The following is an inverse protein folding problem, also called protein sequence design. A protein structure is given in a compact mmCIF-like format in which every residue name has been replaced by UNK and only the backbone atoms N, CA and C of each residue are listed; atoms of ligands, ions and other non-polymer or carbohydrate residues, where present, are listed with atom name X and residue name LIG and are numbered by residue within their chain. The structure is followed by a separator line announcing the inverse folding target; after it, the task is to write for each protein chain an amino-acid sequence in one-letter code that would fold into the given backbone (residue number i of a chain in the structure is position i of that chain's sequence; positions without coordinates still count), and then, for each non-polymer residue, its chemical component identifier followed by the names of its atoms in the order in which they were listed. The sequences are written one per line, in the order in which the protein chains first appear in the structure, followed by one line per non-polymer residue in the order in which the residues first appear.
data_IF_222849817054
#
_entry.id   IF_222849817054
#
_cell.length_a   1.000
_cell.length_b   1.000
_cell.length_c   1.000
_cell.angle_alpha   90.00
_cell.angle_beta   90.00
_cell.angle_gamma   90.00
#
_symmetry.space_group_name_H-M   'P 1'
#
loop_
_entity.id
_entity.type
_entity.pdbx_description
1 polymer ?
#
# COMPACT_ATOMS: atom_id res chain seq x y z
N UNK A 1 -56.53 -37.16 8.58
CA UNK A 1 -55.18 -36.37 9.19
C UNK A 1 -54.23 -36.92 7.72
N UNK A 2 -53.78 -35.57 6.66
CA UNK A 2 -53.74 -35.87 5.42
C UNK A 2 -52.38 -35.24 5.54
N UNK A 3 -51.23 -35.98 5.12
CA UNK A 3 -49.65 -35.49 4.74
C UNK A 3 -49.83 -35.28 3.78
N UNK A 4 -49.07 -33.86 3.30
CA UNK A 4 -49.00 -33.52 1.67
C UNK A 4 -47.25 -33.83 1.43
N UNK A 5 -46.94 -34.47 0.14
CA UNK A 5 -45.70 -35.07 -0.22
C UNK A 5 -45.72 -33.65 -1.13
N UNK A 6 -44.70 -32.91 -0.84
CA UNK A 6 -43.74 -32.04 -1.45
C UNK A 6 -42.68 -32.79 -2.84
N UNK A 7 -42.48 -32.46 -3.97
CA UNK A 7 -42.23 -33.15 -5.26
C UNK A 7 -40.64 -32.18 -4.59
N UNK A 8 -39.90 -33.13 -5.13
CA UNK A 8 -38.23 -33.55 -4.91
C UNK A 8 -37.92 -32.63 -6.73
N UNK A 9 -37.29 -31.24 -6.15
CA UNK A 9 -36.44 -30.69 -7.80
C UNK A 9 -34.81 -30.74 -7.15
N UNK A 10 -35.02 -31.75 -7.96
CA UNK A 10 -33.15 -32.08 -8.38
C UNK A 10 -32.71 -30.55 -9.03
N UNK A 11 -31.54 -30.03 -8.41
CA UNK A 11 -30.35 -29.93 -8.84
C UNK A 11 -30.16 -29.18 -10.02
N UNK A 12 -30.14 -27.63 -10.33
CA UNK A 12 -28.69 -26.87 -11.20
C UNK A 12 -27.63 -26.10 -10.02
N UNK A 13 -26.96 -26.40 -9.55
CA UNK A 13 -25.92 -25.66 -8.97
C UNK A 13 -25.52 -25.25 -10.30
N UNK A 14 -25.47 -23.76 -10.14
CA UNK A 14 -24.57 -22.79 -10.41
C UNK A 14 -24.10 -21.94 -9.54
N UNK A 15 -22.55 -22.87 -9.35
CA UNK A 15 -22.10 -22.46 -8.26
C UNK A 15 -20.93 -21.05 -8.99
N UNK A 16 -21.68 -19.98 -8.19
CA UNK A 16 -21.41 -18.42 -8.40
C UNK A 16 -20.10 -18.21 -7.36
N UNK A 17 -19.13 -18.63 -8.86
CA UNK A 17 -17.83 -18.19 -7.75
C UNK A 17 -17.32 -17.19 -7.72
N UNK A 18 -17.99 -16.17 -6.64
CA UNK A 18 -17.38 -14.58 -6.23
C UNK A 18 -16.42 -15.04 -5.26
N UNK A 19 -15.38 -16.10 -4.83
CA UNK A 19 -14.65 -16.27 -4.21
C UNK A 19 -13.01 -16.20 -4.53
N UNK A 20 -13.17 -15.17 -5.30
CA UNK A 20 -11.74 -15.02 -6.21
C UNK A 20 -11.58 -13.68 -6.12
N UNK A 21 -11.18 -12.77 -6.06
CA UNK A 21 -10.26 -11.40 -6.41
C UNK A 21 -10.39 -10.63 -4.82
N UNK A 22 -9.70 -10.75 -3.65
CA UNK A 22 -8.81 -10.17 -2.72
C UNK A 22 -7.60 -10.26 -2.40
N UNK A 23 -6.97 -11.25 -2.47
CA UNK A 23 -5.86 -11.40 -2.80
C UNK A 23 -4.88 -11.36 -4.37
N UNK A 24 -4.97 -10.13 -4.73
CA UNK A 24 -3.92 -9.67 -5.72
C UNK A 24 -5.20 -10.01 -7.22
N UNK A 25 -5.17 -8.69 -7.75
CA UNK A 25 -5.88 -8.65 -9.37
C UNK A 25 -6.99 -7.72 -9.29
N UNK A 26 -7.14 -6.35 -9.64
CA UNK A 26 -8.12 -5.48 -10.26
C UNK A 26 -9.11 -5.51 -9.86
N UNK A 27 -9.99 -4.63 -9.10
CA UNK A 27 -11.53 -4.77 -8.34
C UNK A 27 -11.79 -4.03 -7.51
N UNK A 28 -11.11 -3.14 -7.13
CA UNK A 28 -11.72 -1.70 -6.36
C UNK A 28 -11.35 -0.01 -6.96
N UNK A 29 -12.57 0.06 -7.36
CA UNK A 29 -12.53 1.50 -7.99
C UNK A 29 -11.53 1.97 -8.65
N UNK A 30 -10.56 1.77 -9.06
CA UNK A 30 -9.06 1.74 -9.32
C UNK A 30 -8.68 3.44 -9.70
N UNK A 31 -8.34 3.98 -8.31
CA UNK A 31 -7.18 5.55 -8.75
C UNK A 31 -6.75 4.83 -10.31
N UNK A 32 -7.10 5.21 -11.29
CA UNK A 32 -6.52 5.62 -12.35
C UNK A 32 -5.34 6.98 -12.49
N UNK A 33 -3.93 6.24 -12.13
CA UNK A 33 -2.99 7.45 -11.94
C UNK A 33 -3.60 8.62 -12.78
N UNK A 34 -3.40 9.75 -12.58
CA UNK A 34 -3.03 11.31 -13.50
C UNK A 34 -2.43 10.99 -14.96
N UNK A 35 -2.92 10.83 -15.85
CA UNK A 35 -2.45 10.92 -17.33
C UNK A 35 -1.14 11.36 -16.96
N UNK A 36 0.61 10.90 -17.65
CA UNK A 36 1.62 11.43 -17.95
C UNK A 36 2.78 10.44 -17.00
N UNK A 37 4.07 10.83 -17.43
CA UNK A 37 4.85 10.27 -17.08
C UNK A 37 4.76 9.91 -15.19
N UNK A 38 4.91 8.89 -14.87
CA UNK A 38 5.40 8.72 -13.18
C UNK A 38 6.11 9.75 -12.57
N UNK A 39 5.48 10.71 -11.67
CA UNK A 39 6.38 11.71 -10.95
C UNK A 39 7.67 11.15 -10.16
N UNK A 40 8.40 9.93 -10.01
CA UNK A 40 9.50 9.68 -9.32
C UNK A 40 9.82 8.41 -10.92
N UNK A 41 9.81 9.23 -11.45
CA UNK A 41 10.38 8.38 -13.20
C UNK A 41 12.11 8.74 -13.11
N UNK A 42 12.51 9.52 -12.64
CA UNK A 42 13.90 9.87 -11.86
C UNK A 42 14.67 9.07 -11.57
N UNK A 43 14.27 8.38 -10.55
CA UNK A 43 14.67 7.13 -9.79
C UNK A 43 14.53 5.93 -9.99
N UNK A 44 14.17 5.92 -11.52
CA UNK A 44 14.17 4.36 -11.48
C UNK A 44 15.38 4.05 -12.11
N UNK A 45 15.83 2.56 -12.75
CA UNK A 45 16.67 1.97 -12.97
C UNK A 45 16.65 2.73 -14.46
N UNK A 46 18.14 2.95 -14.83
CA UNK A 46 17.89 3.60 -16.24
C UNK A 46 17.28 2.72 -17.36
N UNK A 47 17.56 1.42 -17.83
CA UNK A 47 16.73 0.97 -18.40
C UNK A 47 15.06 1.37 -18.43
N UNK A 48 14.81 1.03 -17.57
CA UNK A 48 13.10 1.70 -17.11
C UNK A 48 12.96 3.23 -17.18
N UNK A 49 13.67 3.80 -17.20
CA UNK A 49 13.62 5.13 -16.83
C UNK A 49 13.42 5.52 -18.66
N UNK A 50 14.41 4.90 -19.70
CA UNK A 50 14.06 4.90 -21.20
C UNK A 50 13.17 4.58 -21.67
N UNK A 51 13.07 3.46 -21.49
CA UNK A 51 11.81 2.60 -21.77
C UNK A 51 10.25 3.26 -21.44
N UNK A 52 10.09 4.63 -19.92
CA UNK A 52 9.09 4.71 -19.98
C UNK A 52 8.65 6.05 -20.41
N UNK A 53 10.41 6.91 -20.63
CA UNK A 53 10.13 7.93 -21.27
C UNK A 53 9.96 7.75 -22.97
N UNK A 54 10.39 6.60 -23.61
CA UNK A 54 9.95 6.61 -24.81
C UNK A 54 8.24 5.98 -25.07
N UNK A 55 7.67 5.65 -24.01
CA UNK A 55 5.82 5.40 -24.01
C UNK A 55 5.18 6.60 -24.03
N UNK A 56 5.63 7.46 -23.34
CA UNK A 56 4.86 9.05 -23.08
C UNK A 56 5.57 9.97 -24.21
N UNK A 57 7.02 9.82 -24.86
CA UNK A 57 7.22 10.76 -25.78
C UNK A 57 6.58 11.87 -26.96
N UNK A 58 5.48 10.82 -27.11
CA UNK A 58 4.54 11.12 -28.28
C UNK A 58 2.90 12.19 -27.48
N UNK A 59 3.08 11.23 -26.20
CA UNK A 59 1.74 11.70 -25.73
C UNK A 59 1.37 13.63 -25.64
N UNK A 60 -0.07 13.43 -25.29
CA UNK A 60 -0.44 14.96 -25.58
C UNK A 60 -1.26 15.25 -24.29
N UNK A 61 -0.83 15.83 -23.78
CA UNK A 61 -2.14 16.73 -22.40
C UNK A 61 -3.08 16.49 -22.89
N UNK A 62 -4.09 15.45 -22.35
CA UNK A 62 -5.53 15.48 -22.26
C UNK A 62 -6.22 14.02 -23.25
N UNK A 63 -5.05 13.77 -24.14
CA UNK A 63 -5.52 12.80 -24.69
C UNK A 63 -5.68 11.46 -23.80
N UNK A 64 -6.52 10.09 -24.35
CA UNK A 64 -6.62 9.10 -23.69
C UNK A 64 -5.45 8.59 -23.49
N UNK A 65 -4.48 8.01 -22.75
CA UNK A 65 -3.13 7.46 -21.54
C UNK A 65 -3.71 6.02 -21.16
N UNK A 66 -4.65 5.06 -21.56
CA UNK A 66 -4.63 3.88 -21.22
C UNK A 66 -3.29 3.01 -21.71
N UNK A 67 -3.45 3.20 -22.66
CA UNK A 67 -2.23 2.54 -23.28
C UNK A 67 -0.77 2.80 -23.02
N UNK A 68 -0.57 4.04 -22.66
CA UNK A 68 0.89 4.27 -22.34
C UNK A 68 0.73 3.93 -20.66
N UNK A 69 -0.17 4.30 -20.00
CA UNK A 69 -0.08 3.66 -18.46
C UNK A 69 -0.24 1.97 -18.13
N UNK A 70 -0.89 1.42 -19.42
CA UNK A 70 -0.61 -0.08 -19.24
C UNK A 70 0.90 -0.40 -19.73
N UNK A 71 1.15 -0.01 -20.45
CA UNK A 71 2.51 -0.46 -20.82
C UNK A 71 3.95 0.21 -20.04
N UNK A 72 3.43 1.49 -19.30
CA UNK A 72 4.31 1.70 -17.75
C UNK A 72 4.16 0.62 -16.94
N UNK A 73 2.65 0.09 -16.56
CA UNK A 73 2.50 -0.92 -15.49
C UNK A 73 3.02 -2.44 -15.94
N UNK A 74 3.22 -2.61 -17.04
CA UNK A 74 4.07 -3.87 -17.61
C UNK A 74 5.27 -4.09 -17.35
N UNK A 75 6.02 -2.30 -17.16
CA UNK A 75 7.44 -2.29 -16.95
C UNK A 75 7.56 -2.14 -15.51
N UNK A 76 6.88 -1.96 -14.40
CA UNK A 76 6.55 -2.15 -13.29
C UNK A 76 6.41 -3.75 -12.52
N UNK A 77 5.48 -4.19 -13.78
CA UNK A 77 5.54 -5.53 -13.34
C UNK A 77 6.92 -6.42 -13.90
N UNK A 78 7.48 -6.46 -14.38
CA UNK A 78 8.67 -7.04 -15.04
C UNK A 78 10.22 -6.74 -14.20
N UNK A 79 10.00 -5.68 -13.86
CA UNK A 79 11.21 -5.25 -12.46
C UNK A 79 11.01 -6.07 -10.90
N UNK A 80 12.22 -5.76 -10.30
CA UNK A 80 12.48 -6.84 -9.18
C UNK A 80 11.43 -6.33 -7.95
N UNK A 81 10.72 -6.92 -7.72
CA UNK A 81 9.95 -6.02 -6.67
C UNK A 81 11.21 -5.09 -5.67
N UNK A 82 10.45 -3.65 -5.33
CA UNK A 82 11.20 -3.17 -4.47
C UNK A 82 12.11 -2.08 -5.40
N UNK A 83 11.90 -2.40 -6.65
CA UNK A 83 13.08 -1.36 -7.68
C UNK A 83 12.43 0.17 -7.66
N UNK A 84 11.27 0.48 -7.68
CA UNK A 84 10.41 1.41 -7.93
C UNK A 84 10.23 2.42 -6.70
N UNK A 85 10.14 1.33 -5.37
CA UNK A 85 10.12 1.70 -3.84
C UNK A 85 11.11 2.02 -3.12
N UNK A 86 12.51 2.01 -3.72
CA UNK A 86 13.58 2.53 -3.02
C UNK A 86 13.58 3.92 -1.99
N UNK A 87 13.75 3.76 -1.36
CA UNK A 87 13.95 5.19 0.09
C UNK A 87 15.02 6.52 -0.59
N UNK A 88 14.40 7.30 -0.63
CA UNK A 88 15.37 8.10 -0.97
C UNK A 88 16.71 8.04 -0.98
N UNK A 89 16.91 7.40 0.49
CA UNK A 89 18.11 7.64 0.94
C UNK A 89 19.02 6.40 0.54
N UNK A 90 18.60 5.70 -0.26
CA UNK A 90 19.43 4.79 -0.79
C UNK A 90 19.70 5.22 -2.47
N UNK A 91 19.35 6.24 -2.98
CA UNK A 91 19.75 7.10 -4.39
C UNK A 91 20.53 7.32 -4.32
N UNK A 92 21.64 6.05 -5.94
CA UNK A 92 22.63 6.53 -6.22
C UNK A 92 23.61 5.60 -5.27
N UNK A 93 23.26 4.68 -4.12
CA UNK A 93 24.39 3.98 -3.82
C UNK A 93 24.80 2.96 -4.22
N UNK A 94 25.79 2.74 -4.23
CA UNK A 94 27.09 1.86 -4.81
C UNK A 94 26.42 0.33 -4.81
N UNK A 95 25.96 -0.33 -6.24
CA UNK A 95 25.41 -1.60 -5.61
C UNK A 95 25.64 -2.44 -4.89
N UNK A 96 27.03 -2.70 -4.46
CA UNK A 96 27.60 -3.19 -3.36
C UNK A 96 26.77 -3.08 -1.89
N UNK A 97 26.57 -1.61 -1.74
CA UNK A 97 26.46 -1.11 -0.57
C UNK A 97 24.38 -1.13 -0.18
N UNK A 98 23.77 -1.25 -1.72
CA UNK A 98 22.38 -1.64 -2.12
C UNK A 98 22.41 -2.66 -1.62
N UNK A 99 22.97 -3.90 -1.94
CA UNK A 99 22.32 -5.29 -2.09
C UNK A 99 21.98 -5.40 -0.45
N UNK A 100 22.84 -4.55 0.99
CA UNK A 100 22.77 -5.39 1.55
C UNK A 100 21.52 -4.49 2.44
N UNK A 101 20.52 -3.54 1.97
CA UNK A 101 19.89 -3.11 2.67
C UNK A 101 18.91 -4.03 1.71
N UNK A 102 18.71 -4.49 0.77
CA UNK A 102 17.83 -5.22 -0.32
C UNK A 102 17.29 -6.61 0.34
N UNK A 103 18.70 -7.24 1.03
CA UNK A 103 18.81 -8.47 2.26
C UNK A 103 17.50 -8.38 3.27
N UNK A 104 17.71 -6.98 4.01
CA UNK A 104 16.83 -6.57 4.98
C UNK A 104 15.81 -7.00 4.67
N UNK A 105 15.52 -5.56 3.49
CA UNK A 105 14.43 -5.62 2.86
C UNK A 105 12.99 -7.18 2.50
N UNK A 106 13.81 -7.86 2.13
CA UNK A 106 13.41 -8.84 1.60
C UNK A 106 13.12 -10.13 1.97
N UNK A 107 14.02 -10.19 3.56
CA UNK A 107 13.42 -11.31 4.28
C UNK A 107 12.18 -11.42 5.05
N UNK A 108 11.59 -12.28 4.88
CA UNK A 108 10.16 -12.28 5.33
C UNK A 108 10.34 -13.23 6.53
N UNK A 109 10.67 -13.55 7.65
CA UNK A 109 11.42 -14.01 8.65
C UNK A 109 11.48 -13.03 9.59
N UNK A 110 11.85 -11.58 9.57
CA UNK A 110 12.07 -10.35 10.77
C UNK A 110 10.78 -9.51 10.52
N UNK A 111 10.37 -9.26 12.21
CA UNK A 111 9.48 -8.95 12.19
C UNK A 111 10.18 -6.94 11.81
N UNK A 112 8.79 -6.54 11.27
CA UNK A 112 8.62 -4.52 11.13
C UNK A 112 9.95 -3.93 12.26
N UNK A 113 10.07 -4.36 12.98
CA UNK A 113 10.94 -3.44 14.03
C UNK A 113 12.37 -4.02 14.24
N UNK A 114 12.49 -5.08 13.49
CA UNK A 114 13.63 -6.14 13.71
C UNK A 114 14.86 -5.44 12.29
N UNK A 115 13.59 -5.07 11.59
CA UNK A 115 13.96 -4.61 9.88
C UNK A 115 14.63 -3.20 10.65
N UNK A 116 13.58 -2.31 11.09
CA UNK A 116 13.80 -0.72 11.49
C UNK A 116 14.94 -0.86 12.36
N UNK A 117 15.41 -2.08 13.50
CA UNK A 117 16.77 -1.51 13.70
C UNK A 117 18.05 -2.05 12.87
N UNK A 118 17.73 -3.21 12.20
CA UNK A 118 18.80 -3.24 11.41
C UNK A 118 19.08 -2.96 10.36
N UNK A 119 18.18 -1.74 9.80
CA UNK A 119 17.77 -0.62 9.32
C UNK A 119 19.25 0.36 8.79
N UNK A 120 18.84 0.66 10.48
CA UNK A 120 19.06 2.11 11.52
C UNK A 120 20.78 1.67 11.60
N UNK A 121 20.79 0.82 12.13
CA UNK A 121 22.39 0.22 12.29
C UNK A 121 22.91 0.28 10.71
N UNK A 122 22.43 -0.52 9.85
CA UNK A 122 23.35 -0.74 8.67
C UNK A 122 23.62 1.10 7.76
N UNK A 123 22.59 1.44 7.99
CA UNK A 123 22.76 3.22 7.60
C UNK A 123 23.37 3.83 7.89
N UNK A 124 23.90 4.11 9.47
CA UNK A 124 24.68 4.71 10.20
C UNK A 124 25.89 4.20 9.68
N UNK A 125 26.38 2.78 9.66
CA UNK A 125 27.53 2.27 9.31
C UNK A 125 28.33 2.65 7.86
N UNK A 126 27.40 2.45 7.39
CA UNK A 126 27.50 2.12 5.48
C UNK A 126 27.37 3.37 4.61
N UNK A 127 26.43 4.25 4.58
CA UNK A 127 25.69 5.51 4.36
C UNK A 127 27.18 6.75 4.83
N UNK A 128 27.37 7.91 3.51
CA UNK A 128 27.90 9.03 4.11
C UNK A 128 27.25 9.82 3.21
N UNK A 129 27.86 11.30 3.58
CA UNK A 129 27.23 12.64 3.08
C UNK A 129 25.92 12.67 2.63
N UNK A 130 25.79 12.65 1.64
CA UNK A 130 24.10 13.14 1.14
C UNK A 130 23.11 12.05 1.45
N UNK A 131 23.48 10.53 1.50
CA UNK A 131 22.43 9.49 1.88
C UNK A 131 22.18 9.52 3.21
N UNK A 132 23.46 9.71 4.32
CA UNK A 132 23.61 9.62 5.41
C UNK A 132 22.65 10.71 5.57
N UNK A 133 22.22 11.75 5.41
CA UNK A 133 21.50 13.07 5.62
C UNK A 133 20.32 12.70 5.37
N UNK A 134 19.92 12.36 4.07
CA UNK A 134 18.57 11.92 3.35
C UNK A 134 17.96 10.60 4.79
N UNK A 135 18.94 9.83 5.32
CA UNK A 135 18.52 8.55 6.49
C UNK A 135 17.99 9.32 7.20
N UNK A 136 18.84 10.21 7.91
CA UNK A 136 18.32 10.84 9.21
C UNK A 136 16.81 12.01 9.13
N UNK A 137 17.09 12.72 7.84
CA UNK A 137 15.86 13.15 7.22
C UNK A 137 14.32 12.25 7.37
N UNK A 138 14.68 10.97 6.61
CA UNK A 138 14.01 10.46 6.79
C UNK A 138 13.27 9.63 8.00
N UNK A 139 14.02 9.33 9.21
CA UNK A 139 13.77 8.79 10.41
C UNK A 139 13.13 9.78 11.20
N UNK A 140 13.86 10.88 10.95
CA UNK A 140 12.89 12.25 11.50
C UNK A 140 11.53 12.28 11.21
N UNK A 141 11.54 12.28 9.83
CA UNK A 141 9.57 11.86 9.03
C UNK A 141 8.65 10.94 9.57
N UNK A 142 9.64 9.78 10.04
CA UNK A 142 8.87 8.53 10.41
C UNK A 142 8.51 8.61 11.47
N UNK A 143 9.66 9.27 12.99
CA UNK A 143 8.87 9.59 14.00
C UNK A 143 8.10 10.63 14.42
N UNK A 144 7.98 11.76 13.48
CA UNK A 144 7.11 12.62 13.86
C UNK A 144 5.91 12.27 13.03
N UNK A 145 5.64 10.99 12.07
CA UNK A 145 3.97 10.91 11.45
C UNK A 145 3.94 9.20 12.56
N UNK A 146 4.45 8.73 13.59
CA UNK A 146 4.52 7.93 14.65
C UNK A 146 4.08 8.45 15.94
N UNK A 147 4.63 9.54 16.18
CA UNK A 147 4.00 10.54 17.17
C UNK A 147 2.94 10.68 16.94
N UNK A 148 2.28 11.88 15.88
CA UNK A 148 1.16 12.19 15.37
C UNK A 148 0.12 11.03 15.20
N UNK A 149 0.26 9.79 15.10
CA UNK A 149 -0.58 8.83 15.11
C UNK A 149 -0.66 8.50 16.82
N UNK A 150 0.22 8.75 17.14
CA UNK A 150 -0.04 7.74 18.77
C UNK A 150 -0.87 9.10 19.96
N UNK A 151 -0.32 10.43 19.29
CA UNK A 151 -1.39 11.51 19.76
C UNK A 151 -2.84 11.44 19.39
N UNK A 152 -3.44 10.82 18.15
CA UNK A 152 -4.76 11.20 17.45
C UNK A 152 -5.05 9.46 17.95
N UNK A 153 -4.37 8.36 18.39
CA UNK A 153 -5.16 6.98 19.07
C UNK A 153 -5.35 7.33 20.66
N UNK A 154 -4.31 8.12 21.03
CA UNK A 154 -4.93 8.65 22.92
C UNK A 154 -5.88 9.57 23.09
N UNK A 155 -6.22 10.26 21.77
CA UNK A 155 -7.55 11.17 21.62
C UNK A 155 -9.14 10.03 21.09
N UNK A 156 -8.83 8.61 20.73
CA UNK A 156 -10.03 8.40 20.64
C UNK A 156 -10.77 8.16 21.72
N UNK A 157 -12.14 7.67 21.48
CA UNK A 157 -13.32 7.55 22.37
C UNK A 157 -12.89 6.10 22.95
N UNK A 158 -13.34 5.65 24.07
CA UNK A 158 -13.37 4.24 24.50
C UNK A 158 -13.59 3.58 23.77
N UNK A 159 -14.70 3.67 23.13
CA UNK A 159 -15.44 2.65 22.16
C UNK A 159 -14.08 2.49 20.79
N UNK A 160 -13.91 3.46 20.52
CA UNK A 160 -12.86 3.07 19.17
C UNK A 160 -11.53 2.96 19.85
N UNK A 161 -11.28 2.78 20.73
CA UNK A 161 -9.92 2.60 21.35
C UNK A 161 -10.03 0.85 21.51
N UNK A 162 -10.55 0.83 21.88
CA UNK A 162 -11.30 -0.91 21.74
C UNK A 162 -11.66 -1.17 20.25
N UNK A 163 -12.29 -0.82 19.59
CA UNK A 163 -12.13 -1.22 18.18
C UNK A 163 -10.97 -1.18 17.35
N UNK A 164 -9.99 -0.39 18.13
CA UNK A 164 -8.44 -0.28 17.67
C UNK A 164 -7.50 -1.37 17.75
N UNK A 165 -7.63 -1.70 19.08
CA UNK A 165 -7.09 -2.74 19.74
C UNK A 165 -7.73 -3.88 19.25
N UNK A 166 -8.86 -4.04 18.63
CA UNK A 166 -9.32 -5.76 18.30
C UNK A 166 -8.52 -5.33 16.74
N UNK A 167 -8.83 -4.87 15.91
CA UNK A 167 -8.24 -4.69 14.86
C UNK A 167 -6.64 -4.81 14.47
N UNK A 168 -5.60 -4.59 15.79
CA UNK A 168 -4.08 -4.86 15.10
C UNK A 168 -4.25 -6.14 15.35
N UNK A 169 -4.98 -7.14 15.80
CA UNK A 169 -4.91 -9.10 15.09
C UNK A 169 -5.76 -9.39 14.27
N UNK A 170 -6.63 -8.64 13.42
CA UNK A 170 -7.14 -8.59 12.71
C UNK A 170 -6.34 -8.38 10.83
N UNK A 171 -6.51 -9.13 9.92
CA UNK A 171 -5.92 -8.82 8.78
C UNK A 171 -6.82 -8.85 7.85
N UNK A 172 -6.33 -8.45 6.05
CA UNK A 172 -7.09 -8.33 5.69
C UNK A 172 -8.82 -8.84 5.53
N UNK A 173 -9.61 -8.97 4.74
CA UNK A 173 -11.20 -9.40 4.80
C UNK A 173 -11.85 -9.33 6.30
N UNK A 174 -11.05 -9.98 7.27
CA UNK A 174 -11.50 -9.90 8.86
C UNK A 174 -11.78 -8.59 9.40
N UNK A 175 -9.93 -8.14 9.40
CA UNK A 175 -10.55 -6.38 9.29
C UNK A 175 -11.35 -5.57 9.01
N UNK A 176 -11.55 -5.63 7.62
CA UNK A 176 -12.46 -5.02 6.74
C UNK A 176 -13.97 -5.17 7.40
N UNK A 177 -14.31 -6.74 7.44
CA UNK A 177 -15.54 -6.88 8.49
C UNK A 177 -15.88 -6.52 9.34
N UNK A 178 -14.69 -6.66 10.59
CA UNK A 178 -15.01 -5.53 11.67
C UNK A 178 -15.40 -4.31 11.20
N UNK A 179 -14.41 -3.72 10.84
CA UNK A 179 -14.93 -1.84 10.31
C UNK A 179 -16.35 -1.93 10.24
N UNK A 180 -16.97 -2.65 9.20
CA UNK A 180 -17.97 -2.53 8.22
C UNK A 180 -19.38 -2.64 9.76
N UNK A 181 -18.73 -3.29 10.51
CA UNK A 181 -20.11 -3.87 11.80
C UNK A 181 -20.07 -2.60 12.70
N UNK A 182 -18.70 -1.96 12.96
CA UNK A 182 -18.65 -0.54 13.78
C UNK A 182 -19.89 0.49 13.49
N UNK A 183 -19.97 1.06 14.72
CA UNK A 183 -20.88 2.30 14.77
C UNK A 183 -20.21 3.50 13.72
N UNK A 184 -20.80 4.40 12.96
CA UNK A 184 -20.41 5.08 12.25
C UNK A 184 -19.25 6.45 12.71
N UNK A 185 -19.64 6.70 13.76
CA UNK A 185 -18.80 7.83 14.75
C UNK A 185 -17.34 7.19 14.80
N UNK A 186 -17.59 5.96 15.60
CA UNK A 186 -16.22 4.93 15.59
C UNK A 186 -15.37 4.73 14.57
N UNK A 187 -16.21 4.25 13.04
CA UNK A 187 -15.11 4.52 11.67
C UNK A 187 -14.86 5.56 11.77
N UNK A 188 -15.34 6.77 11.58
CA UNK A 188 -15.16 7.86 11.52
C UNK A 188 -13.49 8.33 12.24
N UNK A 189 -13.58 7.95 13.50
CA UNK A 189 -12.53 8.36 14.36
C UNK A 189 -11.64 7.55 13.85
N UNK A 190 -11.30 6.52 13.88
CA UNK A 190 -10.77 5.49 13.41
C UNK A 190 -9.79 5.67 11.92
N UNK A 191 -10.51 6.23 10.99
CA UNK A 191 -10.45 6.16 9.63
C UNK A 191 -9.73 7.65 9.73
N UNK A 192 -10.09 8.91 10.43
CA UNK A 192 -9.27 10.05 10.82
C UNK A 192 -7.53 10.04 11.34
N UNK A 193 -7.58 9.10 12.33
CA UNK A 193 -6.42 8.51 12.95
C UNK A 193 -5.96 8.01 11.82
N UNK A 194 -5.53 6.64 11.47
CA UNK A 194 -5.39 5.82 10.16
C UNK A 194 -5.34 6.74 8.90
N UNK A 195 -5.59 8.04 8.50
CA UNK A 195 -5.11 8.94 7.81
C UNK A 195 -3.92 9.41 7.82
N UNK A 196 -3.84 10.21 8.88
CA UNK A 196 -2.20 10.75 9.36
C UNK A 196 -1.17 9.10 9.04
N UNK A 197 -1.17 8.18 9.28
CA UNK A 197 -0.44 6.98 9.72
C UNK A 197 0.23 6.77 7.96
N UNK A 198 -0.97 6.44 6.93
CA UNK A 198 -1.26 6.02 6.25
C UNK A 198 -0.88 7.40 4.45
N UNK A 199 -1.30 8.39 5.02
CA UNK A 199 -1.17 9.69 3.75
C UNK A 199 -2.85 8.81 2.92
N UNK A 200 -2.22 9.09 1.70
CA UNK A 200 -2.97 8.98 0.35
C UNK A 200 -3.76 7.32 0.67
N UNK A 201 -3.39 6.41 1.67
CA UNK A 201 -3.70 5.11 1.69
C UNK A 201 -4.89 5.35 2.81
N UNK A 202 -5.00 5.80 3.83
CA UNK A 202 -6.01 6.23 4.45
C UNK A 202 -7.63 7.23 3.64
N UNK A 203 -7.06 7.59 2.30
CA UNK A 203 -7.96 8.47 1.60
C UNK A 203 -8.97 7.78 0.65
N UNK A 204 -7.74 6.28 0.21
CA UNK A 204 -8.25 5.44 -0.28
C UNK A 204 -9.99 4.56 0.35
N UNK A 205 -9.80 4.64 1.57
CA UNK A 205 -10.90 4.42 2.37
C UNK A 205 -12.40 5.17 1.77
N UNK A 206 -11.89 6.08 2.13
CA UNK A 206 -13.29 7.12 1.99
C UNK A 206 -13.88 7.46 0.58
N UNK A 207 -13.05 7.08 -0.81
CA UNK A 207 -13.64 7.43 -1.71
C UNK A 207 -14.83 6.87 -2.27
N UNK A 208 -15.49 6.01 -1.46
CA UNK A 208 -16.99 5.40 -1.81
C UNK A 208 -18.20 5.92 -1.00
N UNK A 209 -17.85 6.93 -0.71
CA UNK A 209 -19.46 8.08 -0.43
C UNK A 209 -19.17 8.66 -1.14
N UNK A 210 -20.03 8.97 -2.81
CA UNK A 210 -20.46 9.66 -2.87
C UNK A 210 -21.93 8.57 -3.47
N UNK A 211 -23.13 9.17 -2.65
CA UNK A 211 -24.61 8.74 -3.62
C UNK A 211 -24.88 8.34 -5.23
#
# INVERSE_FOLDING_TARGET
MKIPIFPIFLILSIGSAHAQRWFGGSGGGAWKPPCGPPPFLDRLPQDAKTRISEIWKNYKTGSNCENEQSKTREIFHSMPRGAFRRPPFLEGVPKNILVKFEAIFKDRSMSWDQKKSKIDFLAQNVLTGDNLRKFQEFKAMKAKGEAEFRHKEARLSPAAQQANQNMRNLMGRERFQFMQGLNENVKQELMEMWRSRFGGAGRRMMRNRKI
#
